data_IF_789357814296
#
_entry.id   IF_789357814296
#
_cell.length_a   1.000
_cell.length_b   1.000
_cell.length_c   1.000
_cell.angle_alpha   90.00
_cell.angle_beta   90.00
_cell.angle_gamma   90.00
#
_symmetry.space_group_name_H-M   'P 1'
#
loop_
_entity.id
_entity.type
_entity.pdbx_description
1 polymer ?
#
# COMPACT_ATOMS: atom_id res chain seq x y z
N UNK A 1 14.85 4.52 -9.62
CA UNK A 1 14.44 6.24 -8.79
C UNK A 1 15.19 6.32 -7.28
N UNK A 2 15.79 7.08 -6.65
CA UNK A 2 16.16 7.36 -5.31
C UNK A 2 15.40 7.23 -4.09
N UNK A 3 15.84 6.97 -3.08
CA UNK A 3 14.67 7.19 -1.96
C UNK A 3 14.64 8.86 -2.06
N UNK A 4 15.59 9.25 -2.17
CA UNK A 4 15.49 11.07 -2.27
C UNK A 4 14.87 11.69 -3.41
N UNK A 5 15.22 11.09 -4.25
CA UNK A 5 14.05 11.27 -5.63
C UNK A 5 12.21 11.35 -5.30
N UNK A 6 11.88 10.25 -4.38
CA UNK A 6 10.79 9.74 -3.85
C UNK A 6 10.43 10.73 -3.18
N UNK A 7 11.46 11.31 -1.87
CA UNK A 7 10.77 12.37 -0.95
C UNK A 7 10.31 13.78 -1.47
N UNK A 8 11.39 14.03 -2.78
CA UNK A 8 11.24 15.03 -2.96
C UNK A 8 10.34 14.83 -3.82
N UNK A 9 9.84 13.98 -4.99
CA UNK A 9 8.59 13.98 -5.20
C UNK A 9 7.31 13.68 -4.74
N UNK A 10 7.05 13.34 -3.89
CA UNK A 10 5.84 13.26 -3.04
C UNK A 10 5.77 15.02 -2.35
N UNK A 11 6.77 15.13 -1.66
CA UNK A 11 6.58 16.49 -0.77
C UNK A 11 6.18 17.22 -1.56
N UNK A 12 7.23 18.04 -2.99
CA UNK A 12 6.94 18.75 -3.88
C UNK A 12 5.26 18.56 -4.61
N UNK A 13 4.89 17.76 -5.14
CA UNK A 13 3.42 17.40 -5.64
C UNK A 13 2.53 16.98 -4.85
N UNK A 14 2.51 16.67 -3.92
CA UNK A 14 1.22 16.38 -2.80
C UNK A 14 1.91 17.18 -1.24
N UNK A 15 2.34 17.93 -1.13
CA UNK A 15 2.83 18.14 0.43
C UNK A 15 2.93 17.51 1.84
N UNK A 16 3.30 16.44 1.35
CA UNK A 16 3.42 15.54 2.20
C UNK A 16 4.44 15.63 3.13
N UNK A 17 3.74 15.50 4.73
CA UNK A 17 5.23 15.60 5.51
C UNK A 17 6.09 15.02 5.84
N UNK A 18 7.54 15.66 5.48
CA UNK A 18 8.62 15.37 5.96
C UNK A 18 8.97 13.72 6.24
N UNK A 19 8.45 13.54 7.65
CA UNK A 19 8.72 12.26 7.99
C UNK A 19 7.82 11.63 7.84
N UNK A 20 6.54 11.55 7.25
CA UNK A 20 6.23 10.39 6.85
C UNK A 20 6.19 9.86 5.61
N UNK A 21 6.60 10.96 4.87
CA UNK A 21 7.65 10.42 3.27
C UNK A 21 8.72 9.97 3.71
N UNK A 22 9.60 10.06 4.66
CA UNK A 22 10.94 9.57 4.76
C UNK A 22 10.91 7.99 5.52
N UNK A 23 9.53 8.03 6.57
CA UNK A 23 9.53 6.20 7.22
C UNK A 23 9.14 5.45 5.94
N UNK A 24 7.71 6.27 4.96
CA UNK A 24 7.45 5.25 4.28
C UNK A 24 8.02 5.16 2.97
N UNK A 25 8.73 5.79 2.40
CA UNK A 25 9.85 5.62 1.64
C UNK A 25 11.06 4.66 1.89
N UNK A 26 11.97 4.89 3.03
CA UNK A 26 12.85 4.15 3.77
C UNK A 26 12.17 2.39 4.22
N UNK A 27 10.94 2.62 4.49
CA UNK A 27 10.71 1.34 4.71
C UNK A 27 10.40 0.33 4.14
N UNK A 28 9.85 0.79 2.92
CA UNK A 28 9.71 0.03 1.78
C UNK A 28 11.23 -0.50 1.05
N UNK A 29 12.06 0.42 0.67
CA UNK A 29 13.13 0.27 0.33
C UNK A 29 14.29 -0.43 0.83
N UNK A 30 14.07 -0.69 2.04
CA UNK A 30 15.05 -1.88 2.70
C UNK A 30 14.05 -3.16 2.87
N UNK A 31 13.42 -3.31 1.98
CA UNK A 31 12.78 -4.42 2.31
C UNK A 31 12.21 -4.75 0.91
N UNK A 32 12.60 -3.89 -0.36
CA UNK A 32 11.47 -4.73 -1.45
C UNK A 32 12.78 -4.22 -2.58
N UNK A 33 13.70 -3.65 -2.27
CA UNK A 33 14.41 -3.04 -3.08
C UNK A 33 16.03 -2.91 -2.87
N UNK A 34 17.08 -2.30 -3.46
CA UNK A 34 18.50 -2.52 -3.65
C UNK A 34 19.26 -2.07 -2.80
N UNK A 35 19.53 -2.20 -1.43
CA UNK A 35 20.27 -1.12 -0.71
C UNK A 35 21.64 -0.64 -0.98
N UNK A 36 22.35 -1.85 -2.11
CA UNK A 36 23.68 -1.68 -2.45
C UNK A 36 23.65 -0.53 -3.40
N UNK A 37 22.65 -0.39 -4.72
CA UNK A 37 22.64 0.43 -5.65
C UNK A 37 21.77 1.53 -5.25
N UNK A 38 21.24 2.19 -4.35
CA UNK A 38 20.60 2.98 -3.86
C UNK A 38 19.18 3.25 -4.77
N UNK A 39 18.89 2.01 -5.32
CA UNK A 39 17.75 2.03 -6.88
C UNK A 39 16.61 1.88 -5.86
N UNK A 40 15.38 1.88 -6.23
CA UNK A 40 14.00 1.60 -5.90
C UNK A 40 13.38 1.64 -7.46
N UNK A 41 12.35 0.72 -7.38
CA UNK A 41 11.35 0.44 -7.94
C UNK A 41 9.53 0.56 -7.57
N UNK A 42 8.73 1.35 -8.43
CA UNK A 42 7.60 1.36 -7.89
C UNK A 42 6.40 0.23 -8.09
N UNK A 43 7.19 -0.51 -9.29
CA UNK A 43 6.05 -1.38 -9.70
C UNK A 43 6.93 -3.25 -9.30
N UNK A 44 6.78 -3.82 -10.20
CA UNK A 44 7.50 -5.07 -10.13
C UNK A 44 8.95 -5.33 -9.86
N UNK A 45 9.63 -6.50 -9.73
CA UNK A 45 11.13 -6.75 -9.70
C UNK A 45 11.66 -6.73 -11.57
N UNK A 46 12.47 -5.55 -11.26
CA UNK A 46 12.93 -5.36 -12.61
C UNK A 46 15.29 -4.99 -12.39
N UNK A 47 16.03 -5.82 -13.53
CA UNK A 47 16.94 -5.99 -13.40
C UNK A 47 17.73 -4.09 -13.50
N UNK A 48 17.05 -3.24 -13.60
CA UNK A 48 17.67 -2.16 -13.51
C UNK A 48 17.80 -1.63 -11.96
N UNK A 49 17.64 -2.25 -11.14
CA UNK A 49 17.74 -1.98 -9.85
C UNK A 49 19.12 -2.65 -9.53
N UNK A 50 19.74 -2.96 -10.59
CA UNK A 50 21.17 -3.44 -10.37
C UNK A 50 20.99 -5.23 -9.84
N UNK A 51 22.50 -6.03 -9.94
CA UNK A 51 22.39 -7.08 -9.05
C UNK A 51 21.79 -7.61 -8.12
N UNK A 52 20.56 -8.12 -7.87
CA UNK A 52 19.83 -8.64 -6.76
C UNK A 52 21.25 -9.27 -5.85
N UNK A 53 21.21 -8.68 -4.39
CA UNK A 53 22.11 -9.25 -2.86
C UNK A 53 22.00 -11.04 -2.87
N UNK A 54 22.87 -12.03 -2.33
CA UNK A 54 22.63 -13.40 -2.53
C UNK A 54 21.35 -13.66 -1.56
N UNK A 55 20.62 -14.58 -1.74
CA UNK A 55 19.32 -14.66 -0.94
C UNK A 55 19.41 -15.49 0.45
N UNK A 56 19.19 -15.59 1.59
CA UNK A 56 17.76 -14.55 1.49
C UNK A 56 17.96 -13.04 1.93
N UNK A 57 18.19 -12.17 0.51
CA UNK A 57 17.96 -10.59 0.86
C UNK A 57 16.84 -9.88 1.65
N UNK A 58 16.74 -9.19 2.63
CA UNK A 58 16.25 -9.31 3.60
C UNK A 58 15.04 -8.62 3.81
N UNK A 59 14.35 -10.26 3.72
CA UNK A 59 12.68 -10.16 4.62
C UNK A 59 12.71 -10.35 6.14
N UNK A 60 11.58 -10.18 6.64
CA UNK A 60 10.99 -10.06 7.94
C UNK A 60 9.86 -10.59 8.34
N UNK A 61 9.53 -11.73 8.71
CA UNK A 61 8.26 -13.01 8.71
C UNK A 61 8.78 -13.95 9.51
N UNK A 62 8.01 -14.25 10.65
CA UNK A 62 8.05 -15.39 11.83
C UNK A 62 7.39 -16.24 11.93
N UNK A 63 8.34 -17.44 11.03
CA UNK A 63 8.11 -18.71 11.32
C UNK A 63 9.31 -19.04 12.33
N UNK A 64 8.95 -19.62 13.45
CA UNK A 64 9.89 -20.17 14.54
C UNK A 64 10.21 -21.91 13.86
N UNK A 65 11.14 -21.92 12.75
CA UNK A 65 11.57 -23.38 12.64
C UNK A 65 12.25 -23.56 14.08
N UNK A 66 11.69 -24.39 14.43
CA UNK A 66 12.26 -24.68 15.84
C UNK A 66 13.71 -26.03 15.40
N UNK A 67 13.91 -25.93 14.46
CA UNK A 67 14.68 -27.79 13.65
C UNK A 67 15.81 -26.64 13.02
N UNK A 68 16.17 -25.19 12.72
CA UNK A 68 17.25 -24.46 12.74
C UNK A 68 17.80 -23.24 13.20
N UNK A 69 17.16 -23.11 14.42
CA UNK A 69 17.86 -22.03 15.23
C UNK A 69 18.25 -20.63 14.00
N UNK A 70 17.60 -20.18 13.32
CA UNK A 70 17.41 -19.05 12.62
C UNK A 70 16.27 -18.03 12.73
N UNK A 71 16.42 -17.01 13.31
CA UNK A 71 15.06 -15.98 13.00
C UNK A 71 15.57 -15.50 11.68
N UNK A 72 14.13 -16.17 10.74
CA UNK A 72 14.03 -16.06 9.72
C UNK A 72 12.57 -14.88 9.69
N UNK A 73 12.29 -14.75 8.03
CA UNK A 73 12.11 -13.21 7.30
C UNK A 73 11.16 -12.94 6.16
N UNK A 74 10.07 -12.30 6.29
CA UNK A 74 9.53 -11.57 4.94
C UNK A 74 8.46 -10.67 5.23
N UNK A 75 8.83 -9.11 5.81
CA UNK A 75 8.17 -8.08 5.56
C UNK A 75 8.36 -7.55 4.12
N UNK A 76 6.75 -7.24 3.95
CA UNK A 76 7.09 -6.89 2.29
C UNK A 76 5.62 -5.85 1.99
N UNK A 77 6.43 -4.57 2.07
CA UNK A 77 5.10 -3.31 1.78
C UNK A 77 4.57 -3.73 0.90
N UNK A 78 4.86 -4.24 -0.43
CA UNK A 78 5.00 -4.55 -2.02
C UNK A 78 4.47 -5.76 -2.06
N UNK A 79 3.57 -6.41 -0.85
CA UNK A 79 3.43 -7.91 -0.86
C UNK A 79 3.14 -8.63 -1.63
N UNK A 80 4.10 -9.37 -1.91
CA UNK A 80 4.12 -10.48 -3.72
C UNK A 80 3.32 -11.91 -2.48
N UNK A 81 3.15 -11.89 -1.94
CA UNK A 81 2.01 -13.19 -1.03
C UNK A 81 0.97 -12.21 -0.18
N UNK A 82 -0.40 -12.35 -0.31
CA UNK A 82 -1.91 -13.08 -0.07
C UNK A 82 -2.33 -12.00 1.19
N UNK A 83 -2.16 -10.80 1.22
CA UNK A 83 -2.66 -9.90 1.84
C UNK A 83 -3.68 -8.34 0.90
N UNK A 84 -4.59 -7.61 1.54
CA UNK A 84 -4.91 -6.65 0.55
C UNK A 84 -4.37 -5.75 1.28
N UNK A 85 -3.94 -4.40 0.03
CA UNK A 85 -3.22 -3.54 0.67
C UNK A 85 -4.39 -2.32 0.08
N UNK A 86 -4.19 -2.11 -1.09
CA UNK A 86 -4.90 -0.72 -1.44
C UNK A 86 -6.26 -1.37 -1.41
N UNK A 87 -7.36 -0.09 -1.52
CA UNK A 87 -8.63 0.18 -1.90
C UNK A 87 -9.03 -0.24 -3.13
N UNK A 88 -7.72 -0.16 -4.16
CA UNK A 88 -8.47 -0.06 -5.64
C UNK A 88 -7.46 -1.40 -6.33
N UNK A 89 -7.07 -2.07 -5.66
CA UNK A 89 -6.75 -3.68 -6.22
C UNK A 89 -7.17 -5.16 -5.39
N UNK A 90 -6.83 -5.83 -6.36
CA UNK A 90 -7.62 -7.20 -5.58
C UNK A 90 -5.97 -7.82 -4.38
N UNK A 91 -6.74 -8.64 -3.90
CA UNK A 91 -5.86 -9.55 -3.13
C UNK A 91 -5.15 -10.43 -4.30
N UNK A 92 -3.55 -11.01 -3.54
CA UNK A 92 -2.47 -11.37 -4.44
C UNK A 92 -2.90 -12.63 -5.01
N UNK A 93 -3.68 -13.40 -3.49
CA UNK A 93 -4.34 -14.45 -4.14
C UNK A 93 -5.03 -14.52 -5.35
N UNK A 94 -5.90 -13.70 -5.95
CA UNK A 94 -6.41 -13.89 -7.31
C UNK A 94 -5.57 -14.00 -8.53
N UNK A 95 -4.67 -13.15 -8.68
CA UNK A 95 -3.43 -13.46 -8.93
C UNK A 95 -2.76 -11.90 -9.72
N UNK A 96 -3.75 -11.06 -9.19
CA UNK A 96 -3.19 -9.41 -9.61
C UNK A 96 -3.69 -8.79 -8.32
N UNK A 97 -2.56 -8.12 -7.61
CA UNK A 97 -2.66 -6.78 -6.86
C UNK A 97 -1.91 -5.22 -6.69
N UNK A 98 -1.63 -5.38 -8.27
CA UNK A 98 -1.12 -3.98 -8.43
C UNK A 98 -2.00 -3.26 -9.53
N UNK A 99 -2.39 -4.37 -10.22
CA UNK A 99 -3.53 -3.33 -11.08
C UNK A 99 -4.71 -2.73 -11.01
N UNK A 100 -5.14 -1.49 -10.97
CA UNK A 100 -6.64 -0.87 -10.64
C UNK A 100 -7.43 -1.88 -11.31
N UNK A 101 -8.18 -2.21 -10.19
CA UNK A 101 -9.54 -2.90 -10.81
C UNK A 101 -10.90 -1.96 -10.64
N UNK A 102 -11.56 -2.15 -11.89
CA UNK A 102 -12.73 -1.00 -11.99
C UNK A 102 -13.87 -1.75 -10.46
N UNK A 103 -14.23 -3.04 -10.91
CA UNK A 103 -15.35 -3.23 -9.72
C UNK A 103 -14.82 -2.65 -8.41
N UNK A 104 -13.69 -2.89 -7.87
CA UNK A 104 -13.22 -2.45 -6.89
C UNK A 104 -13.57 -0.69 -6.94
N UNK A 105 -13.18 -0.22 -7.68
CA UNK A 105 -13.55 0.86 -7.70
C UNK A 105 -15.03 1.76 -7.63
N UNK A 106 -15.99 0.66 -8.42
CA UNK A 106 -16.96 0.99 -8.21
C UNK A 106 -17.98 0.79 -7.09
N UNK A 107 -17.17 -0.56 -6.52
CA UNK A 107 -17.50 -0.65 -5.16
C UNK A 107 -16.95 0.59 -3.88
N UNK A 108 -15.91 1.15 -3.93
CA UNK A 108 -15.65 2.90 -3.82
C UNK A 108 -16.80 4.17 -4.27
N UNK A 109 -17.56 3.98 -4.85
CA UNK A 109 -18.08 4.98 -5.83
C UNK A 109 -20.01 4.26 -4.79
N UNK A 110 -19.71 3.43 -4.92
CA UNK A 110 -21.05 3.04 -3.92
C UNK A 110 -21.10 3.10 -2.93
N UNK A 111 -20.04 2.77 -2.10
CA UNK A 111 -20.19 3.05 -0.67
C UNK A 111 -19.32 4.56 -0.57
N UNK A 112 -19.08 5.18 -1.08
CA UNK A 112 -18.82 7.12 -1.17
C UNK A 112 -20.41 7.60 -1.39
N UNK A 113 -21.39 7.02 -2.42
CA UNK A 113 -22.62 7.65 -2.68
C UNK A 113 -23.29 7.19 -1.26
N UNK A 114 -23.27 6.29 -0.63
CA UNK A 114 -24.26 5.74 0.31
C UNK A 114 -23.52 6.50 1.59
N UNK A 115 -22.14 6.65 2.11
CA UNK A 115 -21.92 7.23 3.62
C UNK A 115 -21.23 8.53 3.53
N UNK A 116 -20.66 8.71 2.00
CA UNK A 116 -19.82 10.56 2.27
C UNK A 116 -20.70 10.89 1.31
N UNK A 117 -22.14 11.08 0.72
CA UNK A 117 -22.92 11.82 0.12
C UNK A 117 -22.44 12.42 -1.03
N UNK A 118 -22.32 11.06 -2.12
CA UNK A 118 -21.54 11.70 -3.19
C UNK A 118 -19.88 12.30 -3.35
N UNK A 119 -19.35 12.20 -2.17
CA UNK A 119 -17.52 12.93 -1.54
C UNK A 119 -17.14 11.82 -1.09
N UNK A 120 -15.85 10.82 -1.84
CA UNK A 120 -14.85 10.79 -1.06
C UNK A 120 -14.29 11.05 0.48
N UNK A 121 -14.37 10.63 1.30
CA UNK A 121 -14.46 11.51 2.86
C UNK A 121 -13.83 10.39 3.89
N UNK A 122 -13.32 10.83 5.07
CA UNK A 122 -13.04 9.68 6.28
C UNK A 122 -14.07 8.61 6.12
N UNK A 123 -15.47 8.99 6.39
CA UNK A 123 -16.34 8.22 7.05
C UNK A 123 -16.67 6.65 5.60
N UNK A 124 -16.65 7.40 4.21
CA UNK A 124 -17.10 6.63 3.53
C UNK A 124 -15.58 5.67 3.21
N UNK A 125 -14.66 6.25 2.79
CA UNK A 125 -13.16 5.39 3.10
C UNK A 125 -13.13 4.54 4.18
N UNK A 126 -13.97 4.46 5.32
CA UNK A 126 -13.66 3.67 6.51
C UNK A 126 -14.37 2.51 6.10
N UNK A 127 -15.57 3.00 5.95
CA UNK A 127 -16.67 1.98 5.80
C UNK A 127 -16.25 1.00 4.42
N UNK A 128 -15.66 1.53 3.79
CA UNK A 128 -15.42 1.09 2.36
C UNK A 128 -13.89 -0.02 2.70
N UNK A 129 -12.91 0.49 3.58
CA UNK A 129 -12.28 -0.30 4.18
C UNK A 129 -12.85 -1.27 5.13
N UNK A 130 -13.80 -1.34 5.68
CA UNK A 130 -14.55 -2.40 6.62
C UNK A 130 -14.48 -3.40 5.27
N UNK A 131 -15.73 -2.97 4.35
CA UNK A 131 -16.25 -3.62 3.75
C UNK A 131 -15.06 -4.84 2.73
N UNK A 132 -13.91 -4.23 2.59
CA UNK A 132 -13.26 -4.78 1.89
C UNK A 132 -11.96 -6.04 2.89
N UNK A 133 -12.08 -5.68 3.94
CA UNK A 133 -11.51 -6.57 4.83
C UNK A 133 -12.24 -8.07 5.09
N UNK A 134 -13.86 -7.09 4.88
CA UNK A 134 -14.93 -8.63 5.27
C UNK A 134 -14.71 -9.41 3.72
N UNK A 135 -14.43 -8.92 2.65
CA UNK A 135 -14.59 -9.12 1.27
C UNK A 135 -13.37 -10.54 1.76
N UNK A 136 -11.99 -9.87 2.10
CA UNK A 136 -10.80 -11.06 1.86
C UNK A 136 -11.29 -12.10 2.88
N UNK A 137 -11.89 -11.59 4.26
CA UNK A 137 -12.12 -12.42 5.41
C UNK A 137 -13.18 -13.72 4.89
N UNK A 138 -14.01 -13.36 3.87
CA UNK A 138 -14.81 -14.80 3.24
C UNK A 138 -14.27 -14.93 1.99
N UNK A 139 -13.45 -14.19 0.94
CA UNK A 139 -12.58 -15.54 -0.16
C UNK A 139 -11.93 -15.56 -0.41
N UNK A 140 -10.93 -15.40 0.57
CA UNK A 140 -9.38 -15.45 0.62
C UNK A 140 -8.66 -16.35 1.79
N UNK A 141 -8.46 -17.52 1.30
CA UNK A 141 -8.07 -18.08 2.43
C UNK A 141 -6.50 -18.50 2.78
N UNK A 142 -6.36 -17.45 2.36
CA UNK A 142 -4.75 -16.63 2.64
C UNK A 142 -4.42 -15.67 3.05
N UNK A 143 -5.42 -14.64 3.74
CA UNK A 143 -5.83 -13.87 4.23
C UNK A 143 -5.21 -13.17 5.41
N UNK A 144 -4.28 -12.56 5.69
CA UNK A 144 -3.52 -11.73 6.35
C UNK A 144 -3.47 -10.77 6.86
N UNK A 145 -4.02 -9.86 7.92
CA UNK A 145 -4.12 -8.32 8.64
C UNK A 145 -3.44 -8.42 9.65
N UNK A 146 -1.98 -8.56 9.69
CA UNK A 146 -1.17 -8.40 11.11
C UNK A 146 0.16 -7.47 10.81
N UNK A 147 0.62 -6.76 11.94
CA UNK A 147 1.61 -5.66 11.31
C UNK A 147 2.75 -6.20 10.46
N UNK A 148 3.28 -5.54 9.92
CA UNK A 148 2.85 -3.92 9.51
C UNK A 148 1.57 -3.75 8.57
N UNK A 149 1.11 -4.64 8.12
CA UNK A 149 0.09 -4.63 6.84
C UNK A 149 -1.46 -3.70 7.23
N UNK A 150 -1.65 -4.17 8.71
CA UNK A 150 -2.76 -3.05 8.96
C UNK A 150 -2.61 -1.87 9.49
N UNK A 151 -0.99 -1.41 9.78
CA UNK A 151 -0.68 0.19 9.71
C UNK A 151 -0.96 0.46 8.21
N UNK A 152 -0.62 0.23 7.52
CA UNK A 152 -0.17 0.65 6.08
C UNK A 152 -1.61 0.70 5.13
N UNK A 153 -2.74 0.04 5.73
CA UNK A 153 -4.27 -0.30 5.46
C UNK A 153 -4.74 0.70 5.80
N UNK A 154 -4.80 1.31 7.33
CA UNK A 154 -5.32 2.10 7.48
C UNK A 154 -4.61 3.56 6.93
N UNK A 155 -3.46 3.93 6.67
CA UNK A 155 -2.77 5.11 6.91
C UNK A 155 -3.21 5.24 4.59
N UNK A 156 -2.82 4.21 4.08
CA UNK A 156 -3.32 4.13 2.41
C UNK A 156 -5.07 4.90 2.15
N UNK A 157 -5.60 4.29 3.02
CA UNK A 157 -7.32 4.69 3.11
C UNK A 157 -7.64 6.04 3.43
N UNK A 158 -6.57 7.39 3.70
CA UNK A 158 -6.51 8.50 3.89
C UNK A 158 -5.90 8.86 2.52
N UNK A 159 -4.99 8.38 1.72
CA UNK A 159 -4.30 8.57 1.21
C UNK A 159 -5.06 9.53 -0.04
N UNK A 160 -5.90 9.27 -0.16
CA UNK A 160 -6.81 9.63 -1.87
C UNK A 160 -7.22 11.36 -1.29
N UNK A 161 -7.29 11.29 0.16
CA UNK A 161 -7.12 13.17 0.65
C UNK A 161 -6.66 13.88 0.31
N UNK A 162 -5.29 13.47 0.20
CA UNK A 162 -4.15 14.21 -0.53
C UNK A 162 -4.68 14.68 -2.17
N UNK A 163 -5.12 14.24 -2.63
CA UNK A 163 -5.79 14.95 -3.53
C UNK A 163 -7.00 15.70 -3.62
N UNK A 164 -7.17 16.32 -2.79
CA UNK A 164 -8.13 17.36 -1.90
C UNK A 164 -7.51 18.93 -3.07
N UNK A 165 -7.98 19.37 -3.22
CA UNK A 165 -7.84 20.60 -3.54
C UNK A 165 -7.29 21.82 -2.67
N UNK A 166 -6.27 22.11 -2.17
CA UNK A 166 -5.46 22.37 -1.02
C UNK A 166 -6.12 23.85 -0.43
N UNK A 167 -6.88 24.67 -1.22
CA UNK A 167 -7.77 25.63 -1.26
C UNK A 167 -8.64 25.34 -0.49
N UNK A 168 -9.37 24.22 -1.05
CA UNK A 168 -10.85 23.92 0.44
C UNK A 168 -10.04 23.51 1.61
N UNK A 169 -8.87 22.11 1.55
CA UNK A 169 -8.58 21.38 2.68
C UNK A 169 -9.48 20.94 3.37
N UNK A 170 -10.71 20.71 2.92
CA UNK A 170 -12.12 20.42 3.76
C UNK A 170 -12.15 18.52 3.65
N UNK A 171 -11.34 18.17 3.27
CA UNK A 171 -11.39 16.07 2.99
C UNK A 171 -12.35 16.22 1.92
N UNK A 172 -12.89 16.29 1.18
CA UNK A 172 -14.04 16.07 0.45
C UNK A 172 -13.36 15.74 -0.78
N UNK A 173 -12.82 14.50 -1.15
CA UNK A 173 -12.58 14.41 -2.77
C UNK A 173 -13.73 14.19 -3.65
N UNK A 174 -13.90 14.82 -4.81
CA UNK A 174 -15.03 14.64 -5.65
C UNK A 174 -14.64 12.94 -6.54
N UNK A 175 -15.82 12.65 -7.05
CA UNK A 175 -15.51 11.21 -7.29
C UNK A 175 -14.67 10.96 -8.89
N UNK A 176 -15.08 12.59 -9.65
CA UNK A 176 -14.41 12.86 -10.61
C UNK A 176 -12.77 13.02 -10.93
N UNK A 177 -12.10 13.58 -9.91
CA UNK A 177 -11.13 14.05 -9.20
C UNK A 177 -10.35 12.33 -8.36
N UNK A 178 -11.30 11.79 -7.73
CA UNK A 178 -10.73 10.02 -7.25
C UNK A 178 -10.30 9.07 -8.79
N UNK A 179 -10.80 9.54 -9.98
CA UNK A 179 -10.71 8.36 -11.26
C UNK A 179 -9.19 8.74 -11.76
#
# INVERSE_FOLDING_TARGET
MTPAQIISAVQEGFNMRHDLVDFLTYAVFIVDDNPLTGLFSLGGKTPLTGPHPPQPVLAVDLKCDVSTKRVRLKVTFNAGYNSQIFLFTADAFFGDNHSFNETQFEGLVAFTNRFGGGVLNLTSAAEYRCQRIQESIAHNPNFSFVSPRVIGAYAETAFPLFFVDGRKADLHLPLDIAR
#
